data_IF_900716691623
#
_entry.id   IF_900716691623
#
_cell.length_a   1.000
_cell.length_b   1.000
_cell.length_c   1.000
_cell.angle_alpha   90.00
_cell.angle_beta   90.00
_cell.angle_gamma   90.00
#
_symmetry.space_group_name_H-M   'P 1'
#
loop_
_entity.id
_entity.type
_entity.pdbx_description
1 polymer ?
#
# COMPACT_ATOMS: atom_id res chain seq x y z
N UNK A 1 -8.96 2.75 21.57
CA UNK A 1 -9.00 1.10 22.54
C UNK A 1 -9.50 -0.02 21.68
N UNK A 2 -8.51 -1.08 21.63
CA UNK A 2 -8.85 -2.26 20.85
C UNK A 2 -10.23 -2.93 22.06
N UNK A 3 -11.52 -3.15 21.52
CA UNK A 3 -12.38 -3.99 22.35
C UNK A 3 -12.06 -5.42 22.15
N UNK A 4 -11.32 -5.86 21.72
CA UNK A 4 -11.06 -7.17 21.11
C UNK A 4 -9.73 -8.03 21.10
N UNK A 5 -9.15 -8.30 21.52
CA UNK A 5 -7.87 -9.21 21.72
C UNK A 5 -7.85 -10.11 20.61
N UNK A 6 -7.18 -9.87 19.69
CA UNK A 6 -6.69 -10.52 18.33
C UNK A 6 -5.40 -11.79 17.72
N UNK A 7 -4.61 -11.87 19.11
CA UNK A 7 -3.46 -12.28 19.11
C UNK A 7 -3.76 -13.28 19.66
N UNK A 8 -4.41 -14.75 19.31
CA UNK A 8 -4.22 -15.87 19.90
C UNK A 8 -4.52 -17.06 18.73
N UNK A 9 -5.06 -18.39 19.04
CA UNK A 9 -5.35 -19.25 18.33
C UNK A 9 -7.40 -19.19 18.35
N UNK A 10 -7.72 -18.74 19.05
CA UNK A 10 -9.00 -18.68 19.00
C UNK A 10 -9.64 -17.17 19.15
N UNK A 11 -10.42 -16.64 18.86
CA UNK A 11 -10.91 -15.42 18.86
C UNK A 11 -12.74 -15.45 19.07
N UNK A 12 -13.03 -14.45 19.74
CA UNK A 12 -14.64 -13.68 19.98
C UNK A 12 -14.28 -12.43 18.88
N UNK A 13 -14.96 -12.34 17.70
CA UNK A 13 -15.41 -10.90 17.63
C UNK A 13 -16.67 -11.00 17.12
N UNK A 14 -17.24 -9.64 16.68
CA UNK A 14 -18.84 -9.54 16.07
C UNK A 14 -18.97 -10.19 14.85
N UNK A 15 -19.84 -10.79 13.97
CA UNK A 15 -20.18 -10.93 12.91
C UNK A 15 -19.92 -9.98 12.13
N UNK A 16 -20.54 -9.09 12.21
CA UNK A 16 -20.14 -7.40 11.38
C UNK A 16 -18.59 -7.42 11.19
N UNK A 17 -17.80 -7.75 11.49
CA UNK A 17 -16.46 -7.53 11.79
C UNK A 17 -15.70 -8.94 11.06
N UNK A 18 -16.66 -9.38 10.16
CA UNK A 18 -15.91 -10.72 9.38
C UNK A 18 -16.39 -10.10 8.21
N UNK A 19 -15.23 -10.61 7.44
CA UNK A 19 -14.82 -10.72 5.84
C UNK A 19 -14.54 -11.75 5.04
N UNK A 20 -15.29 -12.34 4.39
CA UNK A 20 -14.69 -13.44 3.58
C UNK A 20 -13.64 -13.41 2.85
N UNK A 21 -12.73 -14.06 3.12
CA UNK A 21 -11.50 -14.14 2.40
C UNK A 21 -11.38 -14.87 0.78
N UNK A 22 -11.00 -13.95 -0.43
CA UNK A 22 -10.53 -14.27 -1.91
C UNK A 22 -10.31 -16.27 -1.42
N UNK A 23 -10.66 -16.48 -2.22
CA UNK A 23 -10.97 -18.75 -2.52
C UNK A 23 -8.66 -18.58 -3.18
N UNK A 24 -8.46 -17.50 -3.92
CA UNK A 24 -7.60 -17.26 -4.46
C UNK A 24 -6.04 -16.97 -3.35
N UNK A 25 -6.51 -16.52 -2.41
CA UNK A 25 -5.56 -16.03 -1.27
C UNK A 25 -4.99 -17.38 -0.56
N UNK A 26 -3.92 -17.55 -0.12
CA UNK A 26 -3.40 -18.35 1.29
C UNK A 26 -4.01 -17.32 2.48
N UNK A 27 -4.00 -18.12 3.60
CA UNK A 27 -4.35 -17.10 4.87
C UNK A 27 -3.55 -16.42 5.19
N UNK A 28 -2.07 -16.84 4.94
CA UNK A 28 -0.86 -15.62 5.47
C UNK A 28 -0.96 -14.48 4.61
N UNK A 29 -1.32 -14.82 3.00
CA UNK A 29 -1.31 -13.94 1.85
C UNK A 29 -2.85 -13.03 2.67
N UNK A 30 -3.52 -13.41 2.87
CA UNK A 30 -5.12 -12.80 3.56
C UNK A 30 -4.94 -11.85 4.48
N UNK A 31 -3.98 -12.70 5.56
CA UNK A 31 -3.51 -11.89 6.99
C UNK A 31 -2.62 -10.78 6.51
N UNK A 32 -1.66 -10.77 5.14
CA UNK A 32 -0.64 -9.71 5.03
C UNK A 32 -1.29 -8.56 4.65
N UNK A 33 -2.66 -8.76 3.07
CA UNK A 33 -3.46 -7.86 2.40
C UNK A 33 -3.80 -6.95 3.39
N UNK A 34 -4.57 -7.02 4.06
CA UNK A 34 -5.78 -6.33 4.98
C UNK A 34 -5.26 -5.18 5.41
N UNK A 35 -4.03 -4.72 6.46
CA UNK A 35 -3.76 -3.55 6.97
C UNK A 35 -3.17 -2.97 5.63
N UNK A 36 -2.07 -3.11 5.24
CA UNK A 36 -1.71 -2.54 4.10
C UNK A 36 -2.32 -1.86 2.83
N UNK A 37 -3.55 -2.32 2.26
CA UNK A 37 -4.53 -2.40 1.15
C UNK A 37 -5.68 -0.98 2.29
N UNK A 38 -5.83 -1.46 3.11
CA UNK A 38 -6.92 -0.66 4.17
C UNK A 38 -6.83 0.41 3.98
N UNK A 39 -5.32 0.39 4.46
CA UNK A 39 -4.90 2.18 4.98
C UNK A 39 -4.49 2.92 3.66
N UNK A 40 -3.79 2.34 2.41
CA UNK A 40 -3.65 3.22 2.00
C UNK A 40 -5.15 2.87 0.87
N UNK A 41 -6.14 2.38 0.96
CA UNK A 41 -7.41 2.83 0.64
C UNK A 41 -7.84 4.06 1.13
N UNK A 42 -8.18 4.00 2.22
CA UNK A 42 -8.41 5.14 2.89
C UNK A 42 -7.99 6.49 2.81
N UNK A 43 -6.45 6.80 2.52
CA UNK A 43 -5.87 7.81 2.32
C UNK A 43 -6.12 8.38 0.84
N UNK A 44 -6.02 7.19 0.03
CA UNK A 44 -5.67 7.99 -1.69
C UNK A 44 -7.20 7.79 -2.09
N UNK A 45 -8.43 6.91 -1.69
CA UNK A 45 -9.54 6.76 -2.36
C UNK A 45 -10.38 8.05 -1.44
N UNK A 46 -10.55 7.41 -0.67
CA UNK A 46 -11.69 7.95 0.43
C UNK A 46 -11.32 9.03 0.98
N UNK A 47 -10.26 9.70 0.85
CA UNK A 47 -9.93 11.42 1.42
C UNK A 47 -9.20 12.21 0.60
N UNK A 48 -8.16 11.47 -0.78
CA UNK A 48 -7.43 12.29 -1.34
C UNK A 48 -8.11 12.12 -2.54
N UNK A 49 -9.27 11.39 -3.08
CA UNK A 49 -9.88 10.84 -4.15
C UNK A 49 -9.07 11.28 -5.25
N UNK A 50 -7.83 10.20 -4.90
CA UNK A 50 -7.23 9.91 -6.40
C UNK A 50 -7.55 9.33 -7.75
N UNK A 51 -7.40 10.07 -8.93
CA UNK A 51 -8.04 9.42 -10.08
C UNK A 51 -7.36 9.93 -11.10
N UNK A 52 -7.80 9.46 -12.47
CA UNK A 52 -7.11 9.25 -14.27
C UNK A 52 -5.90 10.74 -14.62
N UNK A 53 -6.17 12.09 -13.76
CA UNK A 53 -5.64 13.11 -14.21
C UNK A 53 -4.70 13.47 -13.11
N UNK A 54 -4.26 12.63 -11.76
CA UNK A 54 -3.08 13.22 -11.01
C UNK A 54 -1.98 12.33 -10.52
N UNK A 55 -0.99 12.59 -9.82
CA UNK A 55 0.16 12.25 -9.54
C UNK A 55 -0.20 11.71 -8.26
N UNK A 56 0.65 10.43 -7.61
CA UNK A 56 1.10 10.29 -5.75
C UNK A 56 2.46 10.03 -5.90
N UNK A 57 2.52 11.26 -4.93
CA UNK A 57 4.14 10.94 -4.70
C UNK A 57 4.23 9.89 -2.95
N UNK A 58 5.14 8.84 -3.13
CA UNK A 58 5.03 8.11 -2.15
C UNK A 58 6.66 8.01 -1.59
N UNK A 59 6.16 8.46 -0.37
CA UNK A 59 7.78 8.35 0.10
C UNK A 59 7.89 6.76 1.00
N UNK A 60 8.99 6.12 0.98
CA UNK A 60 9.22 4.72 1.81
C UNK A 60 8.73 3.76 0.94
N UNK A 61 8.66 3.89 -0.50
CA UNK A 61 7.84 3.69 -1.55
C UNK A 61 8.20 1.58 -1.61
N UNK A 62 9.26 1.38 -0.94
CA UNK A 62 9.61 -0.19 -0.51
C UNK A 62 8.84 -0.83 0.55
N UNK A 63 7.98 0.14 0.95
CA UNK A 63 7.59 -0.73 2.66
C UNK A 63 5.74 -1.48 2.21
N UNK A 64 5.86 -2.04 2.44
CA UNK A 64 4.00 -3.13 2.48
C UNK A 64 3.18 -1.68 1.65
N UNK A 65 3.33 -0.84 2.89
CA UNK A 65 2.46 0.18 2.90
C UNK A 65 2.11 0.99 1.47
N UNK A 66 3.93 1.63 0.78
CA UNK A 66 3.86 1.90 -0.34
C UNK A 66 3.97 1.04 -1.48
N UNK A 67 4.05 0.15 -1.50
CA UNK A 67 3.70 -1.03 -2.68
C UNK A 67 1.98 -0.98 -2.46
N UNK A 68 1.38 -1.11 -1.68
CA UNK A 68 -0.35 -1.15 -1.57
C UNK A 68 -0.54 0.23 -2.08
N UNK A 69 0.36 1.51 -1.75
CA UNK A 69 0.01 2.64 -2.43
C UNK A 69 -0.37 2.91 -4.31
N UNK A 70 0.92 2.44 -4.37
CA UNK A 70 1.33 2.03 -5.77
C UNK A 70 0.01 1.67 -6.97
N UNK A 71 0.29 0.56 -6.41
CA UNK A 71 -1.26 -0.22 -6.52
C UNK A 71 -2.28 0.04 -6.87
N UNK A 72 -2.71 1.05 -5.58
CA UNK A 72 -3.89 1.73 -5.62
C UNK A 72 -4.26 2.83 -6.62
N UNK A 73 -2.46 3.44 -6.54
CA UNK A 73 -2.74 5.14 -7.31
C UNK A 73 -3.30 4.33 -8.62
N UNK A 74 -2.50 3.15 -9.33
CA UNK A 74 -2.54 2.72 -10.43
C UNK A 74 -3.88 2.00 -10.90
N UNK A 75 -4.48 1.47 -9.89
CA UNK A 75 -5.63 0.88 -10.02
C UNK A 75 -6.90 2.06 -10.28
N UNK A 76 -6.73 3.16 -9.61
CA UNK A 76 -7.17 4.54 -9.85
C UNK A 76 -7.24 5.22 -10.58
N UNK A 77 -6.00 4.96 -11.72
CA UNK A 77 -5.50 5.81 -12.65
C UNK A 77 -4.40 6.73 -12.84
N UNK A 78 -4.20 6.76 -11.57
CA UNK A 78 -2.70 7.99 -11.33
C UNK A 78 -1.75 7.30 -11.64
N UNK A 79 -0.62 8.31 -12.24
CA UNK A 79 0.70 7.95 -12.01
C UNK A 79 1.08 7.92 -10.54
N UNK A 80 2.09 7.36 -10.28
CA UNK A 80 2.81 7.25 -9.14
C UNK A 80 4.40 7.51 -9.27
N UNK A 81 5.09 8.20 -8.50
CA UNK A 81 6.13 8.55 -7.98
C UNK A 81 6.57 8.48 -6.81
N UNK A 82 7.25 7.15 -6.98
CA UNK A 82 8.14 5.98 -5.73
C UNK A 82 9.45 6.91 -4.79
N UNK A 83 9.35 7.10 -3.77
CA UNK A 83 10.74 7.58 -3.15
C UNK A 83 11.27 6.13 -2.90
N UNK A 84 12.65 5.88 -2.86
CA UNK A 84 12.94 5.02 -1.74
C UNK A 84 14.78 5.34 -2.09
N UNK A 85 15.05 5.21 -0.86
CA UNK A 85 17.08 5.64 -0.15
C UNK A 85 17.87 5.32 -1.39
N UNK A 86 17.75 3.88 -1.66
CA UNK A 86 18.40 2.58 -2.47
C UNK A 86 18.07 2.47 -3.72
N UNK A 87 18.79 2.66 -4.62
CA UNK A 87 18.85 1.87 -6.25
C UNK A 87 18.71 0.60 -6.18
N UNK A 88 19.33 -0.31 -5.03
CA UNK A 88 18.72 -1.65 -4.79
C UNK A 88 17.22 -2.12 -5.57
N UNK A 89 16.21 -1.33 -4.91
CA UNK A 89 14.45 -1.22 -4.82
C UNK A 89 13.77 -0.58 -6.19
N UNK A 90 14.86 -0.18 -7.01
CA UNK A 90 14.11 0.56 -8.62
C UNK A 90 13.39 -0.63 -9.11
N UNK A 91 14.11 -1.71 -9.86
CA UNK A 91 13.70 -2.59 -10.23
C UNK A 91 12.36 -2.99 -9.48
N UNK A 92 11.64 -3.33 -8.42
CA UNK A 92 10.73 -3.77 -7.41
C UNK A 92 9.92 -2.67 -7.56
N UNK A 93 9.78 -1.76 -7.37
CA UNK A 93 8.75 -0.77 -7.74
C UNK A 93 8.39 -0.24 -8.93
N UNK A 94 9.50 -0.42 -9.99
CA UNK A 94 8.60 -0.63 -11.09
C UNK A 94 8.06 -2.08 -11.11
N UNK A 95 8.15 -2.85 -10.77
CA UNK A 95 7.44 -4.31 -11.17
C UNK A 95 6.01 -3.73 -10.20
N UNK A 96 5.91 -2.99 -9.11
CA UNK A 96 5.10 -2.21 -8.18
C UNK A 96 4.05 -2.03 -9.00
N UNK A 97 4.86 -1.24 -10.36
CA UNK A 97 3.71 0.10 -11.47
C UNK A 97 4.21 1.10 -10.90
N UNK A 98 5.15 1.44 -10.46
CA UNK A 98 5.44 2.75 -10.45
C UNK A 98 5.77 3.82 -11.68
N UNK A 99 5.34 5.03 -11.59
CA UNK A 99 5.51 5.44 -13.16
C UNK A 99 7.07 6.19 -12.92
N UNK A 100 7.65 6.91 -12.22
CA UNK A 100 8.83 6.89 -11.43
C UNK A 100 9.18 6.67 -10.45
N UNK A 101 10.58 6.61 -10.40
CA UNK A 101 11.81 6.07 -8.97
C UNK A 101 12.69 7.18 -8.88
N UNK A 102 12.59 7.71 -7.64
CA UNK A 102 13.53 8.38 -7.25
C UNK A 102 14.43 8.23 -6.10
N UNK A 103 15.62 7.77 -6.31
CA UNK A 103 16.62 7.42 -5.21
C UNK A 103 17.01 8.29 -4.77
N UNK A 104 16.45 8.57 -2.96
CA UNK A 104 16.90 10.49 -2.35
C UNK A 104 18.09 10.06 -2.02
N UNK A 105 18.77 9.23 -1.87
CA UNK A 105 20.47 9.32 -1.64
C UNK A 105 21.40 9.54 -3.02
N UNK A 106 20.89 10.02 -3.84
CA UNK A 106 21.87 9.94 -5.63
C UNK A 106 20.93 11.39 -5.73
N UNK A 107 20.10 11.37 -5.28
CA UNK A 107 19.68 12.99 -5.83
C UNK A 107 19.22 14.13 -4.44
N UNK A 108 19.37 15.38 -4.58
CA UNK A 108 19.10 16.27 -3.41
C UNK A 108 17.80 16.68 -4.13
N UNK A 109 16.76 16.71 -2.82
CA UNK A 109 15.09 16.69 -3.38
C UNK A 109 14.70 18.22 -3.35
N UNK A 110 15.89 19.25 -2.73
CA UNK A 110 15.50 20.48 -2.30
C UNK A 110 16.55 21.36 -2.95
N UNK A 111 16.90 21.53 -4.00
CA UNK A 111 17.47 22.50 -5.24
C UNK A 111 16.76 22.65 -6.05
#
# INVERSE_FOLDING_TARGET
MNLYFTYGEVITVPDYALVGQPKSLSFAQAAAVWMMFVTAYGALINDAKVGKAGFVLVSAASSSMGIAAIRLANYAGAGCIALTHTSAQTKQLFEAGASHVIVTDEIDLVQ
#
